data_IF_452764997909
#
_entry.id   IF_452764997909
#
_cell.length_a   1.000
_cell.length_b   1.000
_cell.length_c   1.000
_cell.angle_alpha   90.00
_cell.angle_beta   90.00
_cell.angle_gamma   90.00
#
_symmetry.space_group_name_H-M   'P 1'
#
loop_
_entity.id
_entity.type
_entity.pdbx_description
1 polymer ?
#
# COMPACT_ATOMS: atom_id res chain seq x y z
N UNK A 1 12.50 11.14 -0.31
CA UNK A 1 13.43 11.58 -0.09
C UNK A 1 13.91 9.80 0.06
N UNK A 2 14.74 9.46 -0.48
CA UNK A 2 15.08 7.50 -0.51
C UNK A 2 16.46 7.99 -0.19
N UNK A 3 15.99 7.08 1.32
CA UNK A 3 17.64 7.34 1.64
C UNK A 3 18.01 5.85 2.00
N UNK A 4 19.26 5.77 1.27
CA UNK A 4 19.98 4.06 1.06
C UNK A 4 20.76 4.00 2.40
N UNK A 5 19.56 3.52 3.21
CA UNK A 5 20.44 2.08 4.25
C UNK A 5 20.32 0.95 3.74
N UNK A 6 21.63 0.37 4.38
CA UNK A 6 21.77 -1.23 4.13
C UNK A 6 20.30 -1.67 4.41
N UNK A 7 20.35 -2.29 3.25
CA UNK A 7 19.18 -3.95 2.91
C UNK A 7 19.30 -4.56 3.77
N UNK A 8 18.62 -4.97 4.96
CA UNK A 8 18.25 -6.33 5.30
C UNK A 8 18.76 -7.52 4.34
N UNK A 9 19.26 -8.52 4.57
CA UNK A 9 18.70 -9.79 4.39
C UNK A 9 17.45 -10.15 3.97
N UNK A 10 17.32 -10.89 2.99
CA UNK A 10 15.81 -11.95 2.68
C UNK A 10 15.50 -12.08 4.11
N UNK A 11 14.11 -11.64 4.31
CA UNK A 11 13.24 -12.31 5.33
C UNK A 11 12.78 -14.15 4.72
N UNK A 12 13.08 -14.67 5.15
CA UNK A 12 12.61 -16.11 5.40
C UNK A 12 11.70 -16.51 6.25
N UNK A 13 10.59 -16.97 5.52
CA UNK A 13 9.12 -17.70 5.87
C UNK A 13 8.92 -18.94 5.44
N UNK A 14 8.25 -20.03 6.48
CA UNK A 14 7.79 -20.97 6.39
C UNK A 14 7.60 -21.41 4.66
N UNK A 15 6.46 -20.37 3.84
CA UNK A 15 6.46 -20.55 2.93
C UNK A 15 6.64 -19.50 2.05
N UNK A 16 7.33 -18.82 2.65
CA UNK A 16 8.18 -17.65 1.22
C UNK A 16 9.22 -16.74 1.92
N UNK A 17 10.00 -16.23 0.88
CA UNK A 17 11.15 -15.83 0.43
C UNK A 17 10.44 -14.53 0.04
N UNK A 18 10.99 -13.38 1.18
CA UNK A 18 10.66 -11.82 0.70
C UNK A 18 12.00 -10.92 0.86
N UNK A 19 11.97 -10.44 -0.34
CA UNK A 19 13.73 -9.68 -1.01
C UNK A 19 13.26 -8.41 -0.25
N UNK A 20 13.46 -7.77 0.42
CA UNK A 20 13.72 -5.83 0.51
C UNK A 20 14.41 -5.02 -0.43
N UNK A 21 13.74 -4.29 -1.45
CA UNK A 21 13.92 -3.90 -2.22
C UNK A 21 13.91 -2.11 -2.72
N UNK A 22 13.07 -1.57 -1.69
CA UNK A 22 13.73 0.04 -1.62
C UNK A 22 12.83 0.46 -0.02
N UNK A 23 13.92 0.54 0.97
CA UNK A 23 13.66 1.31 2.78
C UNK A 23 12.33 2.36 1.86
N UNK A 24 10.87 2.23 2.48
CA UNK A 24 10.51 3.68 2.43
C UNK A 24 9.58 3.41 3.71
N UNK A 25 9.20 5.55 4.12
CA UNK A 25 8.99 6.07 5.03
C UNK A 25 7.96 7.09 4.40
N UNK A 26 6.22 7.26 5.23
CA UNK A 26 4.94 7.76 4.23
C UNK A 26 4.50 8.30 5.84
N UNK A 27 4.09 9.78 5.62
CA UNK A 27 3.04 9.53 6.09
C UNK A 27 1.55 10.22 5.11
N UNK A 28 0.75 9.24 5.03
CA UNK A 28 0.09 9.60 3.65
C UNK A 28 -1.82 8.91 4.29
N UNK A 29 -3.00 9.22 3.49
CA UNK A 29 -3.61 9.17 4.06
C UNK A 29 -4.51 7.79 3.47
N UNK A 30 -5.50 6.68 3.67
CA UNK A 30 -5.84 5.75 3.54
C UNK A 30 -7.34 6.20 2.86
N UNK A 31 -7.38 6.20 1.17
CA UNK A 31 -8.55 6.19 0.45
C UNK A 31 -9.36 5.08 0.45
N UNK A 32 -8.94 3.97 0.48
CA UNK A 32 -9.76 2.86 0.37
C UNK A 32 -8.88 1.81 1.34
N UNK A 33 -9.73 0.55 1.30
CA UNK A 33 -9.22 -0.40 2.22
C UNK A 33 -9.68 -1.51 1.68
N UNK A 34 -9.17 -2.92 1.96
CA UNK A 34 -10.11 -4.37 1.45
C UNK A 34 -9.24 -5.43 2.39
N UNK A 35 -10.13 -6.33 3.03
CA UNK A 35 -9.37 -7.45 3.78
C UNK A 35 -10.10 -8.36 2.97
N UNK A 36 -9.20 -9.53 3.02
CA UNK A 36 -9.33 -10.79 2.35
C UNK A 36 -8.81 -11.80 3.27
N UNK A 37 -10.13 -12.66 3.33
CA UNK A 37 -10.60 -14.28 3.97
C UNK A 37 -10.39 -15.28 3.07
N UNK A 38 -10.24 -14.74 1.59
CA UNK A 38 -10.90 -16.10 0.85
C UNK A 38 -9.84 -15.58 -0.38
N UNK A 39 -8.64 -15.86 -0.36
CA UNK A 39 -7.55 -15.87 -1.19
C UNK A 39 -6.26 -16.63 -0.92
N UNK A 40 -5.76 -16.94 -1.99
CA UNK A 40 -4.03 -17.12 -2.15
C UNK A 40 -3.13 -16.59 -1.53
N UNK A 41 -3.57 -15.16 -1.73
CA UNK A 41 -2.46 -14.32 -0.69
C UNK A 41 -3.02 -14.04 0.30
N UNK A 42 -3.83 -14.11 1.26
CA UNK A 42 -4.44 -14.11 2.47
C UNK A 42 -3.06 -13.43 3.52
N UNK A 43 -2.36 -15.19 2.99
CA UNK A 43 -1.07 -15.24 4.79
C UNK A 43 -0.27 -14.55 4.86
N UNK A 44 0.21 -14.19 3.68
CA UNK A 44 1.17 -12.58 3.78
C UNK A 44 0.15 -11.48 3.59
N UNK A 45 -0.79 -11.17 3.16
CA UNK A 45 -1.03 -9.93 2.57
C UNK A 45 -2.32 -9.67 2.54
N UNK A 46 -3.13 -9.61 3.86
CA UNK A 46 -4.47 -10.14 4.50
C UNK A 46 -5.36 -8.59 3.94
N UNK A 47 -4.50 -7.54 4.06
CA UNK A 47 -5.27 -6.46 3.90
C UNK A 47 -4.40 -5.54 2.92
N UNK A 48 -5.35 -5.21 1.73
CA UNK A 48 -4.93 -4.47 0.88
C UNK A 48 -5.40 -2.52 1.69
N UNK A 49 -4.24 -1.55 1.30
CA UNK A 49 -4.35 -0.57 1.36
C UNK A 49 -4.59 0.39 -0.26
N UNK A 50 -5.30 1.26 -0.71
CA UNK A 50 -5.10 2.54 -1.24
C UNK A 50 -4.93 3.58 -0.88
N UNK A 51 -3.06 3.98 -0.80
CA UNK A 51 -3.01 5.21 0.11
C UNK A 51 -2.65 6.04 -1.22
N UNK A 52 -2.66 7.10 -0.56
CA UNK A 52 -2.47 8.71 -1.14
C UNK A 52 -1.57 9.68 -0.32
N UNK A 53 -1.02 10.94 -1.12
CA UNK A 53 0.06 11.92 -0.36
C UNK A 53 -0.26 12.71 -1.10
N UNK A 54 0.29 13.93 -0.71
CA UNK A 54 -0.11 15.11 -1.64
C UNK A 54 -1.20 15.74 -1.81
N UNK A 55 -1.94 16.89 -2.55
CA UNK A 55 -3.15 16.90 -3.23
C UNK A 55 -4.23 15.74 -3.07
N UNK A 56 -3.75 14.45 -3.23
CA UNK A 56 -4.41 13.52 -2.95
C UNK A 56 -4.59 12.76 -1.32
N UNK A 57 -4.08 13.24 -0.68
CA UNK A 57 -4.47 13.61 0.63
C UNK A 57 -5.06 13.96 1.36
N UNK A 58 -6.34 15.30 0.81
CA UNK A 58 -6.89 16.16 1.21
C UNK A 58 -8.40 15.22 1.59
N UNK A 59 -8.42 14.64 2.92
CA UNK A 59 -9.78 14.76 2.96
C UNK A 59 -11.48 15.27 2.58
N UNK A 60 -11.04 16.41 2.50
CA UNK A 60 -12.56 16.87 1.20
C UNK A 60 -12.63 16.10 -0.44
N UNK A 61 -11.28 16.11 -0.48
CA UNK A 61 -11.17 14.97 -1.88
C UNK A 61 -11.74 13.90 -1.68
N UNK A 62 -11.42 12.96 -0.56
CA UNK A 62 -12.19 11.69 -0.13
C UNK A 62 -13.19 11.59 -0.64
N UNK A 63 -14.50 12.93 0.15
CA UNK A 63 -15.56 12.58 -0.48
C UNK A 63 -16.51 12.91 -1.52
N UNK A 64 -15.92 12.94 -2.87
CA UNK A 64 -16.19 13.25 -3.75
C UNK A 64 -15.25 12.20 -4.54
N UNK A 65 -14.40 10.94 -4.17
CA UNK A 65 -14.10 10.08 -4.67
C UNK A 65 -14.51 8.64 -4.57
N UNK A 66 -14.83 7.97 -5.78
CA UNK A 66 -15.55 6.52 -5.91
C UNK A 66 -14.69 5.96 -6.18
N UNK A 67 -14.52 4.55 -4.86
CA UNK A 67 -13.20 3.86 -4.85
C UNK A 67 -14.24 2.36 -4.38
N UNK A 68 -13.62 1.66 -6.09
CA UNK A 68 -13.58 0.36 -5.77
C UNK A 68 -12.47 -0.46 -5.75
N UNK A 69 -12.07 -1.58 -4.61
CA UNK A 69 -11.04 -2.39 -4.55
C UNK A 69 -11.55 -3.60 -4.61
N UNK A 70 -11.03 -4.28 -6.79
CA UNK A 70 -11.38 -5.85 -6.84
C UNK A 70 -9.99 -6.07 -7.73
N UNK A 71 -10.22 -8.18 -7.21
CA UNK A 71 -9.03 -8.61 -7.69
C UNK A 71 -7.47 -8.23 -7.26
N UNK A 72 -7.25 -7.27 -6.00
CA UNK A 72 -6.20 -6.76 -5.47
C UNK A 72 -5.78 -5.79 -6.59
N UNK A 73 -6.90 -4.99 -6.87
CA UNK A 73 -5.85 -3.85 -8.03
C UNK A 73 -7.72 -2.67 -7.58
N UNK A 74 -7.10 -1.48 -7.71
CA UNK A 74 -8.22 -0.51 -7.69
C UNK A 74 -9.10 0.00 -9.11
N UNK A 75 -10.08 0.78 -8.40
CA UNK A 75 -10.66 1.39 -9.57
C UNK A 75 -10.74 2.94 -8.99
N UNK A 76 -11.01 4.07 -9.54
CA UNK A 76 -11.11 5.53 -8.88
C UNK A 76 -12.02 6.13 -10.08
N UNK A 77 -12.98 6.92 -9.06
CA UNK A 77 -13.95 7.80 -10.50
C UNK A 77 -14.06 9.21 -9.25
N UNK A 78 -13.58 10.26 -9.96
CA UNK A 78 -13.82 11.65 -9.34
C UNK A 78 -14.36 12.63 -10.52
N UNK A 79 -15.57 13.34 -9.94
CA UNK A 79 -16.23 14.20 -10.79
C UNK A 79 -15.51 15.19 -10.96
N UNK A 80 -14.73 15.92 -10.09
CA UNK A 80 -13.67 17.12 -10.11
C UNK A 80 -12.81 16.86 -10.03
N UNK A 81 -11.71 16.64 -10.29
CA UNK A 81 -10.26 17.25 -9.68
C UNK A 81 -10.13 18.26 -9.67
N UNK A 82 -9.33 18.39 -8.51
CA UNK A 82 -8.82 19.56 -7.97
C UNK A 82 -7.69 20.26 -8.41
N UNK A 83 -6.97 19.20 -9.92
CA UNK A 83 -6.08 20.00 -10.23
C UNK A 83 -6.18 20.27 -11.97
N UNK A 84 -5.68 21.45 -12.93
CA UNK A 84 -5.89 21.38 -14.37
C UNK A 84 -5.04 20.58 -15.01
N UNK A 85 -4.10 19.85 -14.53
CA UNK A 85 -3.44 18.97 -15.07
C UNK A 85 -2.14 18.08 -13.97
N UNK A 86 -2.41 16.81 -14.96
CA UNK A 86 -1.86 15.34 -14.23
C UNK A 86 -2.64 14.52 -14.15
N UNK A 87 -2.29 13.24 -12.99
CA UNK A 87 -3.25 12.71 -13.16
C UNK A 87 -3.23 12.25 -11.74
N UNK A 88 -4.52 11.91 -11.56
CA UNK A 88 -4.74 11.32 -9.99
C UNK A 88 -4.30 10.26 -9.48
N UNK A 89 -3.88 9.06 -10.60
CA UNK A 89 -3.00 8.38 -9.99
C UNK A 89 -1.35 8.73 -9.78
N UNK A 90 -0.97 9.57 -10.10
CA UNK A 90 0.56 9.96 -9.88
C UNK A 90 0.63 9.76 -8.39
N UNK A 91 -0.44 10.66 -7.65
CA UNK A 91 -0.43 10.87 -6.08
C UNK A 91 -1.06 9.53 -5.29
N UNK A 92 -1.35 8.18 -5.81
CA UNK A 92 -1.90 6.76 -5.27
C UNK A 92 -1.11 5.23 -5.47
N UNK A 93 -1.13 4.87 -4.57
CA UNK A 93 -0.80 3.45 -4.64
C UNK A 93 -1.07 2.47 -3.92
N UNK A 94 -1.25 1.39 -4.46
CA UNK A 94 -1.87 0.21 -3.96
C UNK A 94 -0.75 -0.34 -2.91
N UNK A 95 -1.07 -0.77 -1.76
CA UNK A 95 -0.13 -1.35 -1.57
C UNK A 95 -0.64 -2.39 -0.19
N UNK A 96 -0.08 -3.60 -0.99
CA UNK A 96 -0.46 -4.98 -0.65
C UNK A 96 0.52 -5.13 0.57
N UNK A 97 -0.48 -5.19 1.27
CA UNK A 97 0.05 -5.38 2.92
C UNK A 97 1.15 -6.10 3.58
N UNK A 98 2.15 -6.37 4.02
CA UNK A 98 2.87 -7.61 5.19
C UNK A 98 3.02 -7.26 6.12
N UNK A 99 2.41 -7.38 7.11
CA UNK A 99 2.74 -7.39 8.72
C UNK A 99 4.51 -7.93 9.06
N UNK A 100 5.72 -7.06 9.71
CA UNK A 100 6.65 -7.43 10.29
C UNK A 100 6.00 -8.23 11.46
N UNK A 101 4.83 -8.17 12.04
CA UNK A 101 4.99 -9.08 13.53
C UNK A 101 3.19 -8.52 13.58
N UNK A 102 2.40 -9.82 14.33
CA UNK A 102 1.20 -9.88 14.34
C UNK A 102 0.36 -8.17 15.05
N UNK A 103 1.37 -7.50 16.09
CA UNK A 103 0.91 -6.20 16.35
C UNK A 103 1.12 -5.06 15.48
N UNK A 104 1.57 -5.24 14.22
CA UNK A 104 1.36 -4.54 12.96
C UNK A 104 0.25 -5.04 11.97
N UNK A 105 -0.02 -6.68 11.93
CA UNK A 105 -1.17 -7.16 11.19
C UNK A 105 -2.54 -7.04 12.01
N UNK A 106 -2.53 -6.73 13.40
CA UNK A 106 -3.51 -6.08 13.95
C UNK A 106 -3.78 -4.66 13.77
N UNK A 107 -2.61 -3.82 13.39
CA UNK A 107 -2.76 -2.31 13.37
C UNK A 107 -3.74 -2.43 11.86
N UNK A 108 -2.89 -2.74 11.19
CA UNK A 108 -3.51 -2.85 9.72
C UNK A 108 -4.82 -3.13 9.28
N UNK A 109 -5.25 -4.32 9.66
CA UNK A 109 -6.59 -4.56 10.08
C UNK A 109 -7.94 -3.97 10.68
N UNK A 110 -7.22 -2.79 11.74
CA UNK A 110 -7.78 -1.73 12.15
C UNK A 110 -7.88 -0.55 11.03
N UNK A 111 -6.97 -0.59 10.33
CA UNK A 111 -7.27 0.84 9.48
C UNK A 111 -8.36 1.19 8.34
N UNK A 112 -9.30 2.20 8.44
CA UNK A 112 -10.21 2.95 7.95
C UNK A 112 -10.02 4.08 7.30
N UNK A 113 -10.82 3.87 5.90
CA UNK A 113 -10.41 5.24 5.02
C UNK A 113 -10.37 6.34 6.06
N UNK A 114 -10.15 7.69 5.30
CA UNK A 114 -10.15 8.86 5.89
C UNK A 114 -8.88 8.63 7.10
N UNK A 115 -8.52 7.95 7.58
CA UNK A 115 -7.39 7.78 8.42
C UNK A 115 -5.89 8.38 8.06
N UNK A 116 -5.31 8.95 8.40
CA UNK A 116 -4.01 9.65 8.36
C UNK A 116 -2.88 8.70 9.21
N UNK A 117 -2.29 8.22 8.41
CA UNK A 117 -1.23 6.97 8.83
C UNK A 117 0.32 7.92 8.61
N UNK A 118 1.17 7.48 9.68
CA UNK A 118 2.93 7.55 9.77
C UNK A 118 3.11 5.36 9.05
N UNK A 119 3.91 5.22 8.47
CA UNK A 119 4.66 4.16 8.59
C UNK A 119 6.18 4.21 7.99
N UNK A 120 6.68 3.15 8.30
CA UNK A 120 8.61 2.69 8.16
C UNK A 120 8.39 1.22 7.87
N UNK A 121 9.06 1.15 6.28
CA UNK A 121 9.18 -0.45 6.01
C UNK A 121 10.19 -0.76 4.88
N UNK A 122 9.26 -1.41 3.62
CA UNK A 122 10.16 -1.65 2.44
C UNK A 122 9.48 -2.31 1.07
N UNK A 123 9.39 -1.46 0.42
CA UNK A 123 8.58 -2.27 -0.71
C UNK A 123 9.75 -3.40 -1.14
N UNK A 124 9.25 -4.76 -1.31
CA UNK A 124 9.85 -6.04 -1.48
C UNK A 124 9.13 -6.68 -2.83
N UNK A 125 10.22 -7.55 -3.35
CA UNK A 125 9.31 -8.83 -3.60
C UNK A 125 9.60 -9.92 -2.93
N UNK A 126 8.54 -11.01 -3.37
CA UNK A 126 8.16 -12.02 -2.90
C UNK A 126 8.16 -13.46 -3.51
N UNK A 127 9.08 -14.51 -3.08
CA UNK A 127 8.72 -15.33 -3.84
C UNK A 127 8.21 -16.95 -3.05
N UNK A 128 7.81 -17.74 -3.11
CA UNK A 128 7.14 -19.05 -2.45
C UNK A 128 8.06 -20.15 -2.81
N UNK A 129 8.00 -21.21 -1.69
CA UNK A 129 8.84 -22.59 -2.22
C UNK A 129 8.43 -23.28 -2.77
N UNK A 130 7.39 -23.19 -4.11
CA UNK A 130 7.48 -23.73 -5.07
C UNK A 130 7.77 -22.64 -6.26
N UNK A 131 8.45 -21.42 -6.30
CA UNK A 131 9.13 -20.68 -6.96
C UNK A 131 8.48 -19.72 -7.76
N UNK A 132 7.43 -19.08 -7.37
CA UNK A 132 6.09 -18.81 -7.80
C UNK A 132 6.24 -17.44 -7.01
N UNK A 133 6.80 -15.88 -7.89
CA UNK A 133 7.25 -14.79 -7.83
C UNK A 133 6.21 -13.77 -7.84
N UNK A 134 5.81 -12.89 -6.92
CA UNK A 134 5.75 -11.59 -7.44
C UNK A 134 6.55 -10.48 -6.67
N UNK A 135 6.67 -9.81 -7.60
CA UNK A 135 7.58 -8.63 -8.06
C UNK A 135 6.64 -7.19 -7.78
N UNK A 136 7.35 -6.19 -6.90
CA UNK A 136 6.72 -4.86 -7.01
C UNK A 136 7.55 -3.96 -8.32
N UNK A 137 6.15 -3.56 -8.95
CA UNK A 137 6.92 -3.15 -10.43
C UNK A 137 7.49 -2.08 -10.09
N UNK A 138 8.70 -2.16 -10.50
CA UNK A 138 9.70 -0.71 -10.31
C UNK A 138 9.50 0.11 -11.58
N UNK A 139 8.90 1.68 -11.09
CA UNK A 139 8.63 2.63 -11.96
C UNK A 139 9.88 2.65 -12.94
N UNK A 140 9.60 2.51 -14.26
CA UNK A 140 10.33 2.76 -15.40
C UNK A 140 9.58 2.21 -16.37
N UNK A 141 8.43 3.35 -17.29
CA UNK A 141 8.18 3.45 -18.47
C UNK A 141 7.12 2.59 -18.83
N UNK A 142 5.88 2.58 -18.17
CA UNK A 142 4.49 2.08 -19.16
C UNK A 142 3.48 2.41 -18.22
N UNK A 143 2.59 2.35 -18.47
CA UNK A 143 0.88 3.11 -18.79
C UNK A 143 0.44 3.38 -17.43
N UNK A 144 0.46 4.48 -16.11
CA UNK A 144 -0.54 4.55 -15.40
C UNK A 144 -1.63 3.54 -14.63
N UNK A 145 -1.55 2.31 -14.77
CA UNK A 145 -2.44 1.38 -14.35
C UNK A 145 -2.08 0.42 -13.19
N UNK A 146 -0.65 0.32 -13.04
CA UNK A 146 -0.46 -0.10 -11.70
C UNK A 146 0.42 0.00 -10.77
N UNK A 147 0.19 1.27 -10.34
CA UNK A 147 0.97 1.67 -8.83
C UNK A 147 0.81 0.77 -7.63
N UNK A 148 0.54 -0.71 -7.66
CA UNK A 148 0.45 -1.55 -6.74
C UNK A 148 2.02 -2.00 -6.58
N UNK A 149 2.45 -2.27 -5.23
CA UNK A 149 3.64 -2.27 -4.39
C UNK A 149 3.21 -3.69 -3.18
N UNK A 150 4.10 -4.34 -3.28
CA UNK A 150 4.05 -5.38 -2.14
C UNK A 150 4.81 -4.63 -0.99
N UNK A 151 4.32 -4.14 0.23
CA UNK A 151 5.00 -3.42 0.97
C UNK A 151 5.40 -4.30 2.41
N UNK A 152 6.33 -4.52 3.00
CA UNK A 152 6.83 -4.87 4.22
C UNK A 152 6.49 -3.39 5.16
N UNK A 153 5.79 -3.76 6.12
CA UNK A 153 5.47 -2.58 7.10
C UNK A 153 6.08 -3.08 8.70
N UNK A 154 7.06 -2.25 9.01
CA UNK A 154 7.62 -2.61 10.17
C UNK A 154 7.35 -1.92 11.34
N UNK A 155 6.73 -0.33 10.97
CA UNK A 155 6.10 0.26 11.68
C UNK A 155 4.90 0.60 11.17
N UNK A 156 3.85 1.43 12.22
CA UNK A 156 2.67 1.42 11.43
C UNK A 156 1.70 2.55 13.03
N UNK A 157 1.85 3.62 12.69
CA UNK A 157 0.91 4.79 13.18
C UNK A 157 -0.01 5.04 13.27
N UNK A 158 -1.57 5.31 13.04
CA UNK A 158 -2.83 6.05 13.05
C UNK A 158 -2.42 7.60 13.76
N UNK A 159 -2.40 8.59 13.10
CA UNK A 159 -1.77 10.21 13.53
C UNK A 159 -3.13 10.62 14.07
N UNK A 160 -4.34 10.37 12.82
CA UNK A 160 -5.35 11.26 12.57
C UNK A 160 -6.28 10.23 12.12
N UNK A 161 -8.06 10.44 12.79
CA UNK A 161 -8.54 9.13 12.63
C UNK A 161 -9.64 10.42 11.73
N UNK A 162 -10.91 9.74 10.69
CA UNK A 162 -11.48 10.63 9.80
C UNK A 162 -12.49 11.15 10.16
N UNK A 163 -12.92 12.51 10.06
CA UNK A 163 -13.57 13.41 9.84
C UNK A 163 -15.17 12.88 9.91
N UNK A 164 -15.75 13.03 11.17
CA UNK A 164 -16.77 12.40 10.46
C UNK A 164 -18.31 12.78 9.91
#
# INVERSE_FOLDING_TARGET
MVTHIAFPNSIETDNYIITPRYQIEGKVRVIANKRYWFDDMRHVSSVDLLLAWDRMSDEDLLRRMLVKIDDRSYHVQMTKPPFQRGNIHDNLIMAHTIPATERIQDKLKSIRRGQLIHFTGYIVDIENRIGNEWISPVRDHWPQQRSSQWVWFEDLEIIEDPVK
#
